data_IF_463764339898
#
_entry.id   IF_463764339898
#
_cell.length_a   1.000
_cell.length_b   1.000
_cell.length_c   1.000
_cell.angle_alpha   90.00
_cell.angle_beta   90.00
_cell.angle_gamma   90.00
#
_symmetry.space_group_name_H-M   'P 1'
#
loop_
_entity.id
_entity.type
_entity.pdbx_description
1 polymer ?
#
# COMPACT_ATOMS: atom_id res chain seq x y z
N UNK A 1 -3.31 -4.07 -13.59
CA UNK A 1 -3.10 -5.55 -12.89
C UNK A 1 -4.13 -6.70 -13.02
N UNK A 2 -3.63 -7.44 -12.53
CA UNK A 2 -4.40 -9.10 -12.76
C UNK A 2 -5.19 -9.07 -11.27
N UNK A 3 -6.51 -9.53 -10.88
CA UNK A 3 -6.95 -10.03 -9.72
C UNK A 3 -7.42 -11.60 -9.42
N UNK A 4 -6.73 -11.85 -8.55
CA UNK A 4 -6.89 -13.08 -7.77
C UNK A 4 -7.97 -13.01 -6.64
N UNK A 5 -9.16 -13.78 -6.25
CA UNK A 5 -9.97 -14.00 -5.24
C UNK A 5 -8.83 -14.68 -4.46
N UNK A 6 -9.30 -14.63 -3.20
CA UNK A 6 -8.47 -15.25 -1.80
C UNK A 6 -9.16 -15.50 -0.77
N UNK A 7 -9.03 -16.44 -0.12
CA UNK A 7 -9.87 -16.52 0.95
C UNK A 7 -8.78 -16.51 2.00
N UNK A 8 -9.43 -15.52 2.86
CA UNK A 8 -8.90 -15.04 4.14
C UNK A 8 -9.40 -15.67 5.70
N UNK A 9 -8.95 -16.85 6.35
CA UNK A 9 -9.88 -17.11 6.99
C UNK A 9 -9.57 -16.46 8.41
N UNK A 10 -8.77 -15.91 8.59
CA UNK A 10 -7.84 -15.04 9.74
C UNK A 10 -7.85 -14.05 9.28
N UNK A 11 -8.66 -12.40 9.23
CA UNK A 11 -7.95 -11.30 8.74
C UNK A 11 -6.91 -10.84 9.99
N UNK A 12 -7.06 -10.81 11.03
CA UNK A 12 -6.30 -10.26 11.64
C UNK A 12 -4.71 -10.99 11.57
N UNK A 13 -4.91 -12.22 11.46
CA UNK A 13 -3.44 -13.02 11.81
C UNK A 13 -2.77 -12.71 10.43
N UNK A 14 -3.32 -12.73 9.17
CA UNK A 14 -3.06 -12.52 7.66
C UNK A 14 -2.60 -11.00 7.66
N UNK A 15 -2.85 -10.18 8.02
CA UNK A 15 -2.61 -8.79 7.80
C UNK A 15 -1.08 -8.76 8.67
N UNK A 16 -0.91 -9.36 9.77
CA UNK A 16 0.03 -9.26 10.67
C UNK A 16 1.57 -9.90 10.03
N UNK A 17 0.97 -11.29 9.23
CA UNK A 17 1.99 -12.17 8.60
C UNK A 17 2.36 -11.18 7.32
N UNK A 18 0.87 -10.62 6.92
CA UNK A 18 1.68 -9.49 5.59
C UNK A 18 2.67 -8.83 5.45
N UNK A 19 2.05 -7.67 6.88
CA UNK A 19 3.19 -6.72 7.87
C UNK A 19 4.51 -6.82 7.84
N UNK A 20 4.38 -8.20 8.43
CA UNK A 20 5.86 -8.98 8.73
C UNK A 20 6.58 -9.28 7.71
N UNK A 21 6.20 -10.11 6.75
CA UNK A 21 6.54 -10.46 5.69
C UNK A 21 7.05 -9.33 4.43
N UNK A 22 6.48 -8.23 4.28
CA UNK A 22 7.10 -7.34 3.94
C UNK A 22 7.69 -6.02 3.88
N UNK A 23 7.55 -6.51 5.95
CA UNK A 23 8.35 -5.40 6.70
C UNK A 23 9.90 -4.38 6.33
N UNK A 24 10.16 -5.25 4.83
CA UNK A 24 11.54 -4.52 4.48
C UNK A 24 11.76 -4.17 2.93
N UNK A 25 10.30 -4.03 3.05
CA UNK A 25 9.62 -3.46 1.86
C UNK A 25 10.02 -1.98 1.27
N UNK A 26 10.13 -0.98 -0.13
CA UNK A 26 10.57 0.36 0.55
C UNK A 26 9.21 0.77 0.44
N UNK A 27 8.02 0.48 -0.15
CA UNK A 27 6.37 1.07 0.50
C UNK A 27 5.37 -0.09 0.45
N UNK A 28 5.05 0.42 2.08
CA UNK A 28 4.06 -0.43 2.63
C UNK A 28 3.33 0.47 2.81
N UNK A 29 1.66 0.66 2.23
CA UNK A 29 0.98 1.23 2.74
C UNK A 29 -0.42 0.57 3.32
N UNK A 30 -0.69 1.02 4.57
CA UNK A 30 -2.02 0.05 5.34
C UNK A 30 -2.92 1.04 5.32
N UNK A 31 -4.03 0.69 4.84
CA UNK A 31 -5.41 1.67 5.24
C UNK A 31 -6.65 0.87 5.94
N UNK A 32 -6.58 0.68 7.25
CA UNK A 32 -7.13 -0.01 8.15
C UNK A 32 -8.30 0.32 8.23
N UNK A 33 -9.97 0.43 8.17
CA UNK A 33 -11.60 0.98 8.50
C UNK A 33 -11.11 0.98 9.82
N UNK A 34 -10.72 -0.40 10.69
CA UNK A 34 -10.97 -0.96 11.90
C UNK A 34 -12.65 -1.34 12.00
N UNK A 35 -12.91 -1.90 11.45
CA UNK A 35 -14.54 -2.12 11.15
C UNK A 35 -14.30 -3.26 10.21
N UNK A 36 -14.29 -4.45 10.67
CA UNK A 36 -14.69 -5.84 10.29
C UNK A 36 -15.37 -6.02 8.61
N UNK A 37 -16.61 -5.28 8.58
CA UNK A 37 -17.36 -5.39 8.04
C UNK A 37 -17.34 -4.07 6.80
N UNK A 38 -16.02 -3.60 6.69
CA UNK A 38 -15.58 -2.86 5.54
C UNK A 38 -14.19 -3.15 4.90
N UNK A 39 -14.00 -2.65 3.80
CA UNK A 39 -12.83 -3.27 3.20
C UNK A 39 -11.77 -2.10 3.82
N UNK A 40 -10.56 -2.80 3.57
CA UNK A 40 -8.99 -2.43 3.82
C UNK A 40 -8.22 -2.45 3.08
N UNK A 41 -6.93 -1.84 2.72
CA UNK A 41 -6.52 -2.13 1.76
C UNK A 41 -4.87 -2.09 1.89
N UNK A 42 -4.05 -3.53 1.46
CA UNK A 42 -2.66 -2.85 1.73
C UNK A 42 -1.55 -2.76 0.63
N UNK A 43 -1.44 -1.58 0.65
CA UNK A 43 -0.91 -1.83 -1.00
C UNK A 43 0.85 -1.64 -0.56
N UNK A 44 1.74 -2.52 -1.76
CA UNK A 44 3.16 -2.73 -1.50
C UNK A 44 4.04 -2.68 -2.93
N UNK A 45 5.24 -2.26 -2.83
CA UNK A 45 5.98 -1.50 -4.09
C UNK A 45 7.71 -1.73 -3.34
N UNK A 46 8.43 -2.55 -4.39
CA UNK A 46 9.61 -1.96 -4.09
C UNK A 46 9.93 -0.77 -4.35
N UNK A 47 9.57 -0.33 -5.54
CA UNK A 47 10.08 0.79 -5.79
C UNK A 47 8.95 2.33 -5.85
N UNK A 48 9.32 3.58 -6.57
CA UNK A 48 8.81 4.63 -6.25
C UNK A 48 8.39 5.06 -7.76
N UNK A 49 7.44 4.11 -8.73
CA UNK A 49 7.11 4.65 -9.41
C UNK A 49 5.81 4.69 -9.46
N UNK A 50 5.24 5.77 -10.57
CA UNK A 50 3.58 6.00 -10.75
C UNK A 50 3.50 5.99 -11.67
N UNK A 51 2.44 5.25 -12.03
CA UNK A 51 1.81 5.05 -13.22
C UNK A 51 0.32 6.19 -12.95
N UNK A 52 -0.12 6.72 -14.46
CA UNK A 52 -0.88 7.85 -13.82
C UNK A 52 -2.60 7.45 -14.57
N UNK A 53 -1.90 5.81 -15.12
CA UNK A 53 -3.88 5.10 -15.62
C UNK A 53 -3.79 3.99 -14.21
N UNK A 54 -2.71 3.55 -13.10
CA UNK A 54 -3.37 3.19 -12.48
C UNK A 54 -3.51 3.43 -10.66
N UNK A 55 -3.42 3.22 -10.14
CA UNK A 55 -3.83 3.35 -8.45
C UNK A 55 -2.47 4.19 -7.82
N UNK A 56 -2.52 5.14 -7.49
CA UNK A 56 -1.31 5.52 -6.59
C UNK A 56 -1.84 5.96 -4.93
N UNK A 57 -0.97 5.10 -4.34
CA UNK A 57 -0.77 5.14 -2.87
C UNK A 57 0.80 6.40 -2.51
N UNK A 58 0.40 6.86 -1.04
CA UNK A 58 1.40 7.61 -0.59
C UNK A 58 0.62 8.35 0.49
N UNK A 59 1.44 9.55 0.60
CA UNK A 59 0.80 10.62 1.66
C UNK A 59 1.35 11.78 1.17
N UNK A 60 1.15 13.09 1.37
CA UNK A 60 1.19 14.46 1.50
C UNK A 60 1.47 14.73 2.69
N UNK A 61 2.45 15.83 3.23
CA UNK A 61 3.11 16.08 4.96
C UNK A 61 2.09 17.58 4.67
N UNK A 62 2.03 18.06 5.90
CA UNK A 62 1.63 19.34 5.91
C UNK A 62 2.54 20.49 5.29
N UNK A 63 3.97 20.51 5.61
CA UNK A 63 4.34 21.54 4.90
C UNK A 63 4.23 21.60 3.38
N UNK A 64 3.68 20.91 2.57
CA UNK A 64 3.33 21.05 1.04
C UNK A 64 2.21 21.86 0.98
N UNK A 65 1.64 22.26 2.31
CA UNK A 65 0.34 23.67 2.32
C UNK A 65 1.16 25.09 1.89
N UNK A 66 2.54 25.12 2.05
CA UNK A 66 3.39 26.35 2.08
C UNK A 66 3.61 26.06 0.25
N UNK A 67 3.30 25.41 -0.39
CA UNK A 67 4.06 25.19 -1.95
C UNK A 67 2.15 25.71 -2.64
N UNK A 68 1.17 25.81 -1.65
CA UNK A 68 -0.12 26.10 -2.04
C UNK A 68 -1.09 27.48 -1.69
N UNK A 69 -0.35 27.78 -0.57
CA UNK A 69 -0.57 29.04 -0.13
C UNK A 69 0.76 30.12 0.02
N UNK A 70 0.22 31.18 -0.68
CA UNK A 70 1.63 32.07 -0.40
C UNK A 70 2.05 32.57 1.10
N UNK A 71 2.36 31.77 2.41
CA UNK A 71 2.69 31.51 3.24
C UNK A 71 3.74 31.03 3.82
N UNK A 72 4.92 31.81 3.94
CA UNK A 72 6.19 31.20 4.32
C UNK A 72 6.18 31.11 5.86
N UNK A 73 5.86 29.96 6.71
CA UNK A 73 6.08 29.32 7.89
C UNK A 73 7.76 29.58 7.73
N UNK A 74 8.36 30.02 8.75
CA UNK A 74 10.03 30.22 8.94
C UNK A 74 10.21 29.49 10.23
N UNK A 75 9.88 27.95 10.24
CA UNK A 75 10.45 27.23 11.60
C UNK A 75 11.51 26.13 10.67
N UNK A 76 12.33 26.13 10.92
CA UNK A 76 13.72 24.76 10.37
C UNK A 76 12.94 23.27 10.69
N UNK A 77 12.58 22.60 9.82
CA UNK A 77 12.14 21.33 9.80
C UNK A 77 13.65 20.25 10.33
N UNK A 78 13.34 20.36 11.44
CA UNK A 78 14.58 19.22 11.59
C UNK A 78 14.63 17.54 11.38
N UNK A 79 13.66 17.67 11.00
CA UNK A 79 13.21 15.92 10.02
C UNK A 79 13.64 16.34 8.47
N UNK A 80 14.16 16.15 7.90
CA UNK A 80 14.37 15.66 6.45
C UNK A 80 13.47 14.76 5.72
N UNK A 81 11.51 14.77 6.10
CA UNK A 81 10.82 14.21 5.87
C UNK A 81 10.55 14.74 4.40
N UNK A 82 10.24 13.97 3.28
CA UNK A 82 9.47 14.08 2.01
C UNK A 82 8.52 15.02 1.84
N UNK A 83 8.03 16.09 1.87
CA UNK A 83 6.86 16.85 1.26
C UNK A 83 5.53 16.08 0.55
N UNK A 84 5.76 15.14 0.13
CA UNK A 84 4.79 14.23 -0.51
C UNK A 84 5.92 12.86 -1.14
N UNK A 85 4.95 11.83 -1.30
CA UNK A 85 5.60 10.49 -1.76
C UNK A 85 4.15 9.46 -2.22
N UNK A 86 4.12 9.29 -3.19
CA UNK A 86 3.28 8.36 -4.28
C UNK A 86 4.32 7.16 -5.17
N UNK A 87 3.76 6.30 -5.01
CA UNK A 87 3.94 4.99 -5.89
C UNK A 87 2.80 4.56 -6.40
N UNK A 88 2.71 3.52 -7.30
CA UNK A 88 1.51 2.15 -8.16
C UNK A 88 2.25 1.26 -7.37
N UNK A 89 1.08 0.50 -6.84
CA UNK A 89 1.07 -0.60 -6.23
C UNK A 89 1.34 -2.06 -6.88
N UNK A 90 2.72 -2.85 -6.95
CA UNK A 90 3.17 -4.06 -7.63
C UNK A 90 2.18 -4.97 -6.88
N UNK A 91 1.78 -5.39 -5.48
CA UNK A 91 0.19 -5.97 -4.64
C UNK A 91 -0.72 -4.92 -4.46
N UNK A 92 -1.46 -4.80 -4.53
CA UNK A 92 -2.86 -4.43 -3.47
C UNK A 92 -3.61 -5.38 -3.58
N UNK A 93 -3.57 -5.72 -2.34
CA UNK A 93 -4.87 -6.53 -1.37
C UNK A 93 -6.03 -5.73 -0.75
N UNK A 94 -6.73 -5.78 -1.36
CA UNK A 94 -8.40 -5.69 -0.43
C UNK A 94 -9.38 -6.83 0.06
N UNK A 95 -9.06 -6.43 1.12
CA UNK A 95 -9.30 -6.94 2.15
C UNK A 95 -11.16 -6.90 2.97
N UNK A 96 -11.56 -7.63 2.37
CA UNK A 96 -13.11 -7.53 3.11
C UNK A 96 -13.89 -9.27 3.42
N UNK A 97 -13.59 -9.14 4.79
CA UNK A 97 -14.21 -10.37 5.40
C UNK A 97 -13.74 -11.44 5.28
N UNK A 98 -14.76 -12.65 4.58
CA UNK A 98 -13.17 -13.78 4.31
C UNK A 98 -13.01 -13.96 2.40
N UNK A 99 -14.12 -13.19 1.76
CA UNK A 99 -13.39 -12.76 0.55
C UNK A 99 -12.68 -11.79 0.17
N UNK A 100 -11.38 -11.51 -0.29
CA UNK A 100 -10.82 -10.56 -0.51
C UNK A 100 -10.27 -10.70 -1.45
N UNK A 101 -9.84 -9.84 -2.47
CA UNK A 101 -8.90 -9.68 -3.43
C UNK A 101 -7.85 -9.06 -3.53
N UNK A 102 -6.79 -10.11 -4.15
CA UNK A 102 -5.38 -9.91 -4.30
C UNK A 102 -5.25 -9.58 -5.69
N UNK A 103 -4.96 -7.54 -6.01
CA UNK A 103 -4.37 -7.33 -7.44
C UNK A 103 -2.98 -7.43 -7.17
N UNK A 104 -2.44 -7.64 -8.64
CA UNK A 104 -1.13 -7.73 -8.89
C UNK A 104 -0.63 -7.41 -10.51
N UNK A 105 0.79 -6.78 -10.42
CA UNK A 105 1.61 -6.40 -11.77
C UNK A 105 2.69 -7.87 -11.88
N UNK A 106 2.11 -8.03 -13.23
CA UNK A 106 2.08 -9.58 -13.84
C UNK A 106 3.79 -9.18 -14.28
N UNK A 107 4.56 -7.87 -14.86
CA UNK A 107 5.94 -7.47 -14.42
C UNK A 107 6.58 -7.79 -13.38
N UNK A 108 6.11 -7.80 -12.51
CA UNK A 108 6.98 -8.49 -11.24
C UNK A 108 6.61 -9.88 -10.79
N UNK A 109 5.17 -10.15 -10.89
CA UNK A 109 4.73 -11.98 -10.24
C UNK A 109 4.04 -12.10 -11.28
N UNK A 110 5.02 -13.37 -11.48
CA UNK A 110 3.77 -14.48 -12.21
C UNK A 110 2.78 -15.16 -10.86
N UNK A 111 1.71 -15.85 -11.67
CA UNK A 111 0.50 -16.55 -11.06
C UNK A 111 1.32 -17.05 -9.50
N UNK A 112 2.46 -18.09 -10.30
CA UNK A 112 2.98 -19.08 -9.61
C UNK A 112 3.24 -18.43 -8.57
N UNK A 113 4.49 -17.71 -8.42
CA UNK A 113 4.95 -16.89 -7.36
C UNK A 113 4.00 -16.48 -6.18
N UNK A 114 3.00 -15.61 -7.04
CA UNK A 114 1.67 -15.44 -5.89
C UNK A 114 0.77 -16.98 -5.22
N UNK A 115 0.51 -17.61 -5.88
CA UNK A 115 -0.02 -18.83 -4.95
C UNK A 115 1.06 -19.61 -4.30
N UNK A 116 2.14 -19.28 -4.43
CA UNK A 116 3.31 -19.80 -3.47
C UNK A 116 3.34 -18.78 -2.26
N UNK A 117 3.56 -17.66 -1.98
CA UNK A 117 3.18 -16.48 -1.27
C UNK A 117 2.10 -17.32 -0.70
N UNK A 118 1.06 -16.57 -0.82
CA UNK A 118 -0.18 -17.36 -0.24
C UNK A 118 -0.43 -18.71 0.52
N UNK A 119 0.17 -19.62 0.09
CA UNK A 119 0.03 -20.69 0.71
C UNK A 119 1.83 -21.06 1.76
N UNK A 120 2.16 -19.96 2.00
CA UNK A 120 3.41 -20.18 2.60
C UNK A 120 3.00 -19.85 4.44
#
# INVERSE_FOLDING_TARGET
MNCLDIKIPNKIIFQQQLLHYFANTKNVVFLNSNNPSTKSFIAISDNNDCDKNSWQFGFISYDYKNQIEKLSSNHPDGIQFPEKHFFTPQLLFELEGENSQLHYNKEHYSADEINAMLNS
#
